data_IF_507292570571
#
_entry.id   IF_507292570571
#
_cell.length_a   1.000
_cell.length_b   1.000
_cell.length_c   1.000
_cell.angle_alpha   90.00
_cell.angle_beta   90.00
_cell.angle_gamma   90.00
#
_symmetry.space_group_name_H-M   'P 1'
#
loop_
_entity.id
_entity.type
_entity.pdbx_description
1 polymer ?
#
# COMPACT_ATOMS: atom_id res chain seq x y z
N UNK A 1 -6.95 0.23 11.11
CA UNK A 1 -8.16 0.74 10.17
C UNK A 1 -9.29 -0.21 9.87
N UNK A 2 -10.23 0.42 10.15
CA UNK A 2 -11.40 -0.41 9.70
C UNK A 2 -11.65 -0.77 8.18
N UNK A 3 -11.39 0.50 7.48
CA UNK A 3 -11.39 0.24 5.80
C UNK A 3 -10.58 -1.59 5.80
N UNK A 4 -8.89 -1.14 6.01
CA UNK A 4 -8.69 -2.47 5.84
C UNK A 4 -9.16 -3.86 5.94
N UNK A 5 -9.69 -3.71 7.10
CA UNK A 5 -10.64 -5.11 7.81
C UNK A 5 -11.43 -5.24 6.70
N UNK A 6 -12.19 -4.39 6.73
CA UNK A 6 -13.89 -4.67 5.88
C UNK A 6 -13.40 -5.10 4.16
N UNK A 7 -12.89 -4.78 4.36
CA UNK A 7 -11.96 -4.75 2.48
C UNK A 7 -11.52 -6.59 2.34
N UNK A 8 -10.23 -6.82 3.56
CA UNK A 8 -9.81 -8.34 3.51
C UNK A 8 -11.39 -8.99 3.75
N UNK A 9 -12.26 -8.86 4.67
CA UNK A 9 -13.66 -9.60 4.44
C UNK A 9 -14.66 -10.01 3.24
N UNK A 10 -14.35 -8.73 2.60
CA UNK A 10 -15.50 -8.58 1.76
C UNK A 10 -14.91 -8.06 0.49
N UNK A 11 -13.89 -8.54 -0.28
CA UNK A 11 -13.49 -7.56 -1.38
C UNK A 11 -14.17 -7.84 -2.69
N UNK A 12 -15.14 -8.25 -2.43
CA UNK A 12 -16.15 -8.52 -3.89
C UNK A 12 -17.12 -7.44 -3.47
N UNK A 13 -17.21 -7.01 -2.52
CA UNK A 13 -17.68 -5.58 -2.08
C UNK A 13 -17.58 -4.62 -2.32
N UNK A 14 -16.18 -4.55 -2.84
CA UNK A 14 -15.61 -3.22 -3.35
C UNK A 14 -15.32 -3.28 -4.81
N UNK A 15 -15.18 -4.57 -5.48
CA UNK A 15 -15.28 -4.58 -7.35
C UNK A 15 -13.95 -5.10 -6.88
N UNK A 16 -13.21 -5.75 -6.25
CA UNK A 16 -12.01 -6.46 -6.10
C UNK A 16 -12.42 -7.80 -5.96
N UNK A 17 -12.37 -8.23 -7.24
CA UNK A 17 -12.08 -9.79 -7.44
C UNK A 17 -11.07 -10.08 -8.55
N UNK A 18 -10.92 -9.33 -9.13
CA UNK A 18 -9.94 -9.62 -10.83
C UNK A 18 -8.50 -9.14 -10.79
N UNK A 19 -7.52 -8.99 -9.47
CA UNK A 19 -5.93 -9.52 -8.97
C UNK A 19 -6.02 -8.13 -8.24
N UNK A 20 -4.33 -7.96 -8.86
CA UNK A 20 -3.64 -6.73 -7.90
C UNK A 20 -3.42 -5.59 -8.30
N UNK A 21 -4.22 -5.24 -9.64
CA UNK A 21 -4.22 -4.24 -10.43
C UNK A 21 -5.58 -3.01 -9.79
N UNK A 22 -6.42 -4.09 -9.54
CA UNK A 22 -7.63 -3.44 -8.53
C UNK A 22 -7.49 -3.14 -7.25
N UNK A 23 -6.59 -3.71 -6.37
CA UNK A 23 -6.21 -3.24 -5.37
C UNK A 23 -5.57 -1.97 -5.69
N UNK A 24 -4.46 -1.96 -6.67
CA UNK A 24 -3.64 -0.45 -7.02
C UNK A 24 -4.86 0.48 -7.16
N UNK A 25 -5.66 0.30 -7.78
CA UNK A 25 -6.41 1.57 -8.77
C UNK A 25 -7.63 1.75 -7.41
N UNK A 26 -8.12 0.90 -6.35
CA UNK A 26 -9.13 1.10 -5.65
C UNK A 26 -8.55 2.03 -4.32
N UNK A 27 -6.91 1.62 -4.04
CA UNK A 27 -6.23 2.25 -3.17
C UNK A 27 -5.75 3.80 -3.69
N UNK A 28 -4.97 4.11 -4.77
CA UNK A 28 -5.13 5.28 -5.55
C UNK A 28 -6.52 6.10 -5.30
N UNK A 29 -7.28 5.65 -5.61
CA UNK A 29 -8.82 6.24 -5.63
C UNK A 29 -9.05 7.04 -4.08
N UNK A 30 -8.96 6.46 -3.03
CA UNK A 30 -8.82 6.11 -1.90
C UNK A 30 -7.83 7.69 -1.32
N UNK A 31 -6.68 7.32 -1.93
CA UNK A 31 -5.84 8.14 -1.79
C UNK A 31 -6.11 9.75 -2.50
N UNK A 32 -6.74 9.01 -3.74
CA UNK A 32 -7.12 10.79 -4.17
C UNK A 32 -8.45 11.23 -3.35
N UNK A 33 -9.57 10.93 -2.77
CA UNK A 33 -10.41 11.38 -2.10
C UNK A 33 -9.93 11.73 -0.75
N UNK A 34 -8.68 11.34 -0.70
CA UNK A 34 -8.04 11.86 0.89
C UNK A 34 -7.14 12.48 0.96
N UNK A 35 -7.03 13.90 -0.36
CA UNK A 35 -5.88 14.56 -0.62
C UNK A 35 -4.52 13.88 -0.32
N UNK A 36 -4.49 12.82 -0.83
CA UNK A 36 -3.10 12.43 -0.47
C UNK A 36 -2.72 11.54 0.29
N UNK A 37 -3.42 11.55 1.43
CA UNK A 37 -3.23 11.85 2.94
C UNK A 37 -2.67 10.11 3.47
N UNK A 38 -3.81 9.63 2.56
CA UNK A 38 -3.59 7.56 2.58
C UNK A 38 -2.05 7.13 2.74
N UNK A 39 -1.65 7.85 1.61
CA UNK A 39 -0.21 6.79 1.18
C UNK A 39 0.94 8.01 1.10
N UNK A 40 0.41 9.17 1.91
CA UNK A 40 2.00 10.13 1.82
C UNK A 40 2.99 9.54 2.64
N UNK A 41 4.12 9.42 2.26
CA UNK A 41 5.16 8.47 2.73
C UNK A 41 5.31 6.60 2.93
N UNK A 42 3.99 6.58 1.84
CA UNK A 42 4.38 5.24 1.73
C UNK A 42 4.89 4.71 0.89
N UNK A 43 5.16 5.02 -0.12
CA UNK A 43 6.24 4.62 -1.35
C UNK A 43 7.93 4.62 -0.25
N UNK A 44 8.15 5.21 0.61
CA UNK A 44 9.35 5.53 1.41
C UNK A 44 9.42 4.68 2.34
N UNK A 45 8.21 4.27 2.66
CA UNK A 45 8.32 3.31 3.80
C UNK A 45 8.48 1.96 2.68
N UNK A 46 7.94 1.49 2.18
CA UNK A 46 8.56 0.58 0.93
C UNK A 46 9.79 0.53 0.53
N UNK A 47 10.19 1.15 -0.17
CA UNK A 47 11.64 1.22 -0.05
C UNK A 47 12.74 1.39 0.59
N UNK A 48 12.84 2.16 1.90
CA UNK A 48 13.00 1.12 2.77
C UNK A 48 13.39 -0.30 3.06
N UNK A 49 12.12 -1.33 3.14
CA UNK A 49 12.07 -2.52 2.82
C UNK A 49 12.82 -3.26 1.94
N UNK A 50 12.57 -2.43 0.99
CA UNK A 50 13.43 -2.81 -0.17
C UNK A 50 14.69 -3.26 -0.42
N UNK A 51 14.96 -2.06 0.40
CA UNK A 51 16.58 -1.77 0.24
C UNK A 51 17.20 -0.79 -1.07
N UNK A 52 16.46 -0.48 -1.83
CA UNK A 52 15.94 0.39 -3.10
C UNK A 52 14.41 1.03 -3.56
N UNK A 53 14.46 1.63 -4.55
CA UNK A 53 13.60 2.33 -5.16
C UNK A 53 12.49 2.99 -4.71
N UNK A 54 13.48 4.07 -3.96
CA UNK A 54 13.03 5.19 -4.01
C UNK A 54 12.14 6.25 -4.62
N UNK A 55 13.12 5.98 -5.75
CA UNK A 55 11.95 6.71 -7.66
C UNK A 55 11.03 5.95 -7.75
N UNK A 56 10.86 4.44 -7.18
CA UNK A 56 9.89 3.79 -7.81
C UNK A 56 8.53 3.90 -7.43
N UNK A 57 7.31 3.82 -8.24
CA UNK A 57 6.05 3.60 -7.60
C UNK A 57 5.70 2.61 -6.75
N UNK A 58 5.05 3.24 -5.79
CA UNK A 58 4.52 1.88 -4.50
C UNK A 58 4.26 0.97 -4.97
N UNK A 59 3.39 0.61 -6.01
CA UNK A 59 2.79 -0.87 -6.33
C UNK A 59 3.97 -1.09 -6.57
N UNK A 60 5.05 -1.30 -8.14
CA UNK A 60 5.94 -1.68 -8.33
C UNK A 60 7.09 -2.57 -7.42
N UNK A 61 6.71 -1.17 -6.15
CA UNK A 61 7.88 -1.73 -4.61
C UNK A 61 7.37 -2.83 -4.40
N UNK A 62 5.69 -2.77 -4.24
CA UNK A 62 5.51 -4.20 -3.65
C UNK A 62 5.32 -5.65 -4.04
N UNK A 63 5.40 -5.24 -5.51
CA UNK A 63 5.46 -6.44 -6.54
C UNK A 63 6.97 -7.10 -6.42
N UNK A 64 7.97 -6.33 -6.34
CA UNK A 64 9.40 -6.56 -6.20
C UNK A 64 9.54 -7.16 -4.87
N UNK A 65 8.78 -7.07 -3.68
CA UNK A 65 9.00 -7.37 -2.42
C UNK A 65 8.45 -8.68 -2.66
N UNK A 66 7.20 -9.07 -2.67
CA UNK A 66 6.67 -9.87 -2.74
C UNK A 66 6.60 -11.13 -4.17
N UNK A 67 7.50 -10.95 -5.48
CA UNK A 67 8.10 -12.31 -5.82
C UNK A 67 9.64 -12.37 -5.60
N UNK A 68 10.40 -11.65 -4.64
CA UNK A 68 12.04 -12.03 -4.76
C UNK A 68 11.89 -13.17 -4.61
N UNK A 69 13.26 -13.90 -5.28
CA UNK A 69 14.18 -13.32 -5.88
C UNK A 69 14.37 -13.18 -7.67
N UNK A 70 12.64 -13.10 -8.01
CA UNK A 70 12.20 -12.55 -9.38
C UNK A 70 12.48 -11.15 -9.52
N UNK A 71 13.32 -10.51 -10.42
CA UNK A 71 13.24 -9.39 -11.00
C UNK A 71 11.96 -9.35 -11.76
N UNK A 72 11.14 -7.88 -11.77
CA UNK A 72 10.00 -7.53 -11.97
C UNK A 72 10.26 -5.85 -12.89
N UNK A 73 9.63 -5.66 -14.04
CA UNK A 73 9.84 -4.27 -13.86
C UNK A 73 8.34 -3.53 -14.12
N UNK A 74 7.15 -4.50 -14.41
CA UNK A 74 6.02 -4.26 -14.64
C UNK A 74 5.07 -4.92 -13.43
N UNK A 75 3.46 -4.35 -13.01
CA UNK A 75 2.95 -4.82 -12.39
C UNK A 75 2.10 -6.27 -12.64
N UNK A 76 2.44 -5.91 -14.06
CA UNK A 76 1.39 -7.08 -14.84
C UNK A 76 1.85 -8.13 -15.03
N UNK A 77 3.10 -8.61 -14.73
CA UNK A 77 4.27 -9.33 -14.90
C UNK A 77 4.23 -10.73 -13.68
N UNK A 78 3.20 -10.18 -12.99
CA UNK A 78 2.55 -11.22 -11.81
C UNK A 78 2.37 -12.57 -12.67
N UNK A 79 2.39 -13.80 -12.14
CA UNK A 79 1.62 -14.93 -12.32
C UNK A 79 1.62 -16.08 -11.38
N UNK A 80 -0.32 -16.74 -11.96
CA UNK A 80 -0.24 -17.51 -10.61
C UNK A 80 -0.74 -17.59 -9.36
N UNK A 81 0.05 -17.91 -8.55
CA UNK A 81 0.05 -17.29 -7.05
C UNK A 81 0.54 -16.37 -6.76
N UNK A 82 1.58 -15.55 -7.29
CA UNK A 82 1.79 -14.77 -6.92
C UNK A 82 1.17 -13.53 -6.78
N UNK A 83 0.03 -13.58 -7.48
CA UNK A 83 -0.82 -12.27 -6.85
C UNK A 83 -1.59 -12.14 -5.67
N UNK A 84 -2.27 -12.98 -5.45
CA UNK A 84 -2.44 -13.37 -4.12
C UNK A 84 -1.18 -13.13 -2.94
N UNK A 85 -0.10 -13.51 -3.40
CA UNK A 85 0.83 -13.32 -2.52
C UNK A 85 1.47 -11.79 -2.21
N UNK A 86 1.41 -11.33 -3.04
CA UNK A 86 1.71 -9.44 -3.10
C UNK A 86 0.57 -8.72 -2.60
N UNK A 87 -1.24 -9.88 -2.57
CA UNK A 87 -2.05 -8.60 -2.54
C UNK A 87 -2.14 -8.93 -0.54
N UNK A 88 -1.86 -10.41 -0.12
CA UNK A 88 -1.09 -10.50 1.40
C UNK A 88 -0.71 -9.18 1.67
N UNK A 89 0.54 -9.04 1.21
CA UNK A 89 1.90 -8.13 1.00
C UNK A 89 1.11 -6.69 1.26
N UNK A 90 0.54 -6.54 0.36
CA UNK A 90 0.15 -5.07 0.17
C UNK A 90 -0.77 -4.67 1.57
N UNK A 91 -1.26 -5.48 1.86
CA UNK A 91 -2.14 -5.16 2.91
C UNK A 91 -1.52 -5.41 4.32
N UNK A 92 -0.61 -6.51 4.70
CA UNK A 92 0.23 -6.35 5.88
C UNK A 92 0.79 -4.69 5.29
N UNK A 93 1.75 -4.57 4.78
CA UNK A 93 2.59 -2.75 4.42
C UNK A 93 1.47 -2.00 4.19
N UNK A 94 0.37 -1.90 4.50
CA UNK A 94 -0.72 -0.79 4.71
C UNK A 94 -0.87 -1.09 5.98
N UNK A 95 -1.63 -1.99 6.57
CA UNK A 95 -1.64 -2.14 8.19
C UNK A 95 -0.40 -1.83 9.46
N UNK A 96 0.93 -2.04 8.81
CA UNK A 96 1.78 -1.63 9.45
C UNK A 96 2.40 0.03 8.96
N UNK A 97 2.50 0.11 8.09
CA UNK A 97 2.35 1.96 7.37
C UNK A 97 1.53 3.00 8.49
N UNK A 98 0.33 2.21 8.51
CA UNK A 98 -0.84 2.87 8.97
C UNK A 98 -1.04 2.68 10.50
N UNK A 99 -0.53 1.52 11.49
CA UNK A 99 -0.24 1.68 12.71
C UNK A 99 1.29 2.43 13.35
N UNK A 100 2.18 2.70 12.25
CA UNK A 100 3.16 3.68 12.75
C UNK A 100 2.89 5.37 12.23
N UNK A 101 2.02 5.62 11.02
CA UNK A 101 1.19 6.61 10.70
C UNK A 101 0.46 7.22 11.80
N UNK A 102 -0.35 6.15 12.35
CA UNK A 102 -1.63 7.35 13.66
C UNK A 102 -0.36 6.77 14.91
N UNK A 103 0.65 6.64 15.04
CA UNK A 103 1.70 6.64 16.55
C UNK A 103 2.07 8.11 16.07
N UNK A 104 2.82 8.37 14.68
CA UNK A 104 3.18 9.63 13.97
C UNK A 104 2.46 10.73 14.10
N UNK A 105 1.11 10.59 13.86
CA UNK A 105 -0.17 11.82 14.25
C UNK A 105 -0.15 12.20 15.83
N UNK A 106 0.38 11.87 16.39
CA UNK A 106 0.43 12.45 17.68
C UNK A 106 1.35 13.63 17.75
N UNK A 107 1.72 14.07 16.79
CA UNK A 107 2.30 15.64 16.57
C UNK A 107 1.10 16.42 17.05
N UNK A 108 2.21 17.31 18.02
CA UNK A 108 1.92 18.21 18.44
C UNK A 108 1.35 19.41 17.40
N UNK A 109 0.36 20.09 17.72
CA UNK A 109 -0.26 21.26 16.97
C UNK A 109 0.46 22.35 16.88
N UNK A 110 1.41 22.69 15.77
CA UNK A 110 2.39 23.80 16.36
C UNK A 110 1.17 25.08 15.37
N UNK A 111 1.27 26.10 16.28
CA UNK A 111 0.21 27.84 16.12
C UNK A 111 -0.91 28.15 16.93
N UNK A 112 -0.69 27.78 17.86
CA UNK A 112 -1.91 28.95 18.40
C UNK A 112 -0.83 29.61 19.57
N UNK A 113 -0.99 30.83 19.76
CA UNK A 113 -0.20 32.10 20.25
C UNK A 113 -0.79 32.45 21.72
N UNK A 114 -0.17 31.81 22.75
CA UNK A 114 -0.29 32.14 24.03
C UNK A 114 -1.30 31.57 24.82
#
# INVERSE_FOLDING_TARGET
MQLLNDIKKRPNSYGLDDGYREYVAFFNGVNAATCGRLLEGFSEHLARKLGEGQNLYWALIVVRLGVVPREVRDINELRGSEEEKVVELLFRELEEFVANHVGEQNFRAPGFPR
#
